data_IF_735269779854
#
_entry.id   IF_735269779854
#
_cell.length_a   1.000
_cell.length_b   1.000
_cell.length_c   1.000
_cell.angle_alpha   90.00
_cell.angle_beta   90.00
_cell.angle_gamma   90.00
#
_symmetry.space_group_name_H-M   'P 1'
#
loop_
_entity.id
_entity.type
_entity.pdbx_description
1 polymer ?
#
# COMPACT_ATOMS: atom_id res chain seq x y z
N UNK A 1 7.75 -3.63 -25.98
CA UNK A 1 9.06 -3.80 -25.29
C UNK A 1 8.35 -4.03 -23.79
N UNK A 2 7.95 -4.71 -23.01
CA UNK A 2 8.19 -4.58 -21.16
C UNK A 2 9.24 -3.75 -20.85
N UNK A 3 8.74 -3.07 -20.10
CA UNK A 3 10.13 -2.54 -19.05
C UNK A 3 9.99 -3.05 -18.39
N UNK A 4 10.63 -4.27 -18.30
CA UNK A 4 11.32 -4.90 -16.64
C UNK A 4 11.75 -4.00 -15.60
N UNK A 5 11.03 -3.97 -14.72
CA UNK A 5 11.29 -3.43 -13.80
C UNK A 5 12.43 -3.47 -12.49
N UNK A 6 13.61 -2.62 -12.59
CA UNK A 6 14.89 -2.99 -11.48
C UNK A 6 14.56 -2.56 -10.47
N UNK A 7 14.69 -3.75 -9.61
CA UNK A 7 15.07 -3.62 -8.16
C UNK A 7 16.56 -3.97 -7.57
N UNK A 8 16.46 -3.80 -6.37
CA UNK A 8 17.49 -4.46 -5.47
C UNK A 8 16.85 -5.42 -4.19
N UNK A 9 16.78 -6.51 -4.88
CA UNK A 9 16.65 -8.02 -3.76
C UNK A 9 17.08 -7.67 -2.24
N UNK A 10 18.31 -6.99 -2.17
CA UNK A 10 19.22 -7.07 -1.29
C UNK A 10 18.53 -5.99 -0.25
N UNK A 11 18.56 -4.97 -0.93
CA UNK A 11 17.38 -3.91 0.06
C UNK A 11 16.07 -4.04 0.42
N UNK A 12 15.86 -4.65 -0.28
CA UNK A 12 14.05 -5.51 0.01
C UNK A 12 14.37 -6.18 1.41
N UNK A 13 14.64 -6.93 1.00
CA UNK A 13 15.64 -8.25 2.52
C UNK A 13 16.21 -7.43 3.53
N UNK A 14 16.38 -6.11 3.99
CA UNK A 14 16.29 -5.60 4.66
C UNK A 14 15.43 -4.75 5.07
N UNK A 15 14.13 -4.68 5.00
CA UNK A 15 12.76 -3.94 4.86
C UNK A 15 12.79 -5.15 6.28
N UNK A 16 12.27 -4.19 7.35
CA UNK A 16 11.68 -5.25 8.67
C UNK A 16 10.45 -6.23 8.43
N UNK A 17 9.51 -5.64 7.74
CA UNK A 17 8.41 -6.83 7.22
C UNK A 17 8.51 -7.61 6.91
N UNK A 18 10.03 -7.44 5.86
CA UNK A 18 10.33 -8.46 4.50
C UNK A 18 11.35 -9.39 5.40
N UNK A 19 12.23 -8.93 6.12
CA UNK A 19 13.11 -9.85 6.52
C UNK A 19 12.95 -10.85 7.04
N UNK A 20 12.43 -11.70 8.01
CA UNK A 20 11.88 -13.31 8.23
C UNK A 20 11.71 -13.75 7.23
N UNK A 21 10.90 -13.67 6.01
CA UNK A 21 10.52 -14.16 4.44
C UNK A 21 11.37 -14.43 3.95
N UNK A 22 12.59 -13.22 3.28
CA UNK A 22 13.41 -13.45 2.58
C UNK A 22 14.93 -14.03 3.22
N UNK A 23 14.86 -13.90 4.58
CA UNK A 23 15.88 -15.29 5.67
C UNK A 23 15.51 -16.47 5.30
N UNK A 24 14.13 -16.88 5.90
CA UNK A 24 13.21 -18.17 5.27
C UNK A 24 13.78 -19.02 4.00
N UNK A 25 12.93 -17.94 3.17
CA UNK A 25 13.24 -18.40 1.81
C UNK A 25 13.22 -17.69 0.71
N UNK A 26 14.91 -16.75 0.20
CA UNK A 26 15.02 -16.05 -0.22
C UNK A 26 14.30 -16.34 -1.64
N UNK A 27 14.63 -17.10 -2.58
CA UNK A 27 14.14 -17.70 -3.65
C UNK A 27 12.94 -17.43 -4.02
N UNK A 28 12.14 -18.38 -3.29
CA UNK A 28 10.51 -18.36 -3.38
C UNK A 28 9.80 -17.30 -3.18
N UNK A 29 10.54 -16.68 -1.90
CA UNK A 29 9.45 -15.56 -1.88
C UNK A 29 9.86 -13.89 -2.48
N UNK A 30 11.49 -14.33 -3.75
CA UNK A 30 11.01 -12.87 -4.51
C UNK A 30 10.21 -13.46 -5.68
N UNK A 31 10.31 -14.84 -6.04
CA UNK A 31 9.12 -15.26 -6.81
C UNK A 31 7.90 -14.95 -7.16
N UNK A 32 7.56 -15.48 -5.84
CA UNK A 32 5.82 -14.22 -5.24
C UNK A 32 5.97 -13.10 -5.61
N UNK A 33 7.04 -12.56 -5.36
CA UNK A 33 6.91 -10.68 -5.63
C UNK A 33 7.04 -10.72 -7.05
N UNK A 34 7.78 -11.17 -7.54
CA UNK A 34 7.41 -10.94 -9.42
C UNK A 34 6.38 -11.80 -9.98
N UNK A 35 5.87 -12.70 -9.60
CA UNK A 35 4.25 -12.73 -9.72
C UNK A 35 3.54 -11.81 -9.79
N UNK A 36 3.26 -11.49 -8.33
CA UNK A 36 2.77 -10.32 -8.03
C UNK A 36 2.95 -9.22 -8.93
N UNK A 37 4.00 -8.56 -9.76
CA UNK A 37 4.68 -7.78 -10.43
C UNK A 37 4.04 -8.24 -11.81
N UNK A 38 3.96 -9.16 -12.48
CA UNK A 38 4.35 -9.02 -13.64
C UNK A 38 2.27 -9.32 -13.91
N UNK A 39 1.12 -9.85 -13.12
CA UNK A 39 0.04 -9.33 -12.49
C UNK A 39 -0.49 -8.09 -12.99
N UNK A 40 0.50 -7.19 -11.92
CA UNK A 40 0.22 -5.95 -11.74
C UNK A 40 0.13 -5.09 -12.88
N UNK A 41 1.32 -5.73 -13.66
CA UNK A 41 1.96 -4.85 -14.62
C UNK A 41 1.33 -5.00 -16.19
N UNK A 42 0.01 -5.92 -15.73
CA UNK A 42 -1.04 -6.23 -17.08
C UNK A 42 -2.13 -4.61 -16.84
N UNK A 43 -2.13 -4.02 -15.68
CA UNK A 43 -3.16 -3.16 -15.20
C UNK A 43 -3.03 -2.04 -16.50
N UNK A 44 -4.03 -1.28 -16.81
CA UNK A 44 -3.96 -0.06 -17.50
C UNK A 44 -3.19 1.14 -16.29
N UNK A 45 -2.47 2.17 -17.09
CA UNK A 45 -1.59 2.98 -16.23
C UNK A 45 -2.51 4.05 -15.49
N UNK A 46 -3.72 4.34 -16.22
CA UNK A 46 -4.54 4.91 -15.31
C UNK A 46 -5.48 4.70 -13.74
N UNK A 47 -5.38 3.29 -13.59
CA UNK A 47 -5.80 2.65 -12.88
C UNK A 47 -5.13 2.30 -11.81
N UNK A 48 -3.64 2.19 -12.03
CA UNK A 48 -2.50 2.04 -11.38
C UNK A 48 -2.25 3.12 -10.57
N UNK A 49 -2.53 4.52 -11.50
CA UNK A 49 -2.68 6.05 -10.47
C UNK A 49 -3.54 5.69 -9.49
N UNK A 50 -5.31 5.51 -9.24
CA UNK A 50 -5.84 5.13 -8.48
C UNK A 50 -5.67 4.51 -7.17
N UNK A 51 -5.10 3.19 -7.74
CA UNK A 51 -4.63 2.62 -6.61
C UNK A 51 -3.48 2.69 -5.75
N UNK A 52 -2.94 3.29 -6.14
CA UNK A 52 -1.64 4.01 -5.65
C UNK A 52 -2.27 5.01 -4.41
N UNK A 53 -3.33 5.69 -4.88
CA UNK A 53 -3.88 6.84 -3.82
C UNK A 53 -4.42 5.75 -2.95
N UNK A 54 -5.47 5.04 -3.24
CA UNK A 54 -6.22 3.90 -2.73
C UNK A 54 -4.87 3.42 -1.45
N UNK A 55 -3.76 2.90 -1.98
CA UNK A 55 -2.77 2.26 -1.30
C UNK A 55 -1.80 3.05 -0.02
N UNK A 56 -1.69 4.30 -0.49
CA UNK A 56 -1.25 5.45 0.27
C UNK A 56 -2.19 5.82 2.03
N UNK A 57 -3.17 6.36 1.20
CA UNK A 57 -4.55 6.51 2.44
C UNK A 57 -4.28 5.09 3.19
N UNK A 58 -4.30 3.63 2.58
CA UNK A 58 -4.42 2.32 3.61
C UNK A 58 -3.11 2.28 4.82
N UNK A 59 -1.84 2.39 4.17
CA UNK A 59 -0.83 2.62 4.49
C UNK A 59 -0.47 3.57 5.72
N UNK A 60 -1.15 4.80 5.32
CA UNK A 60 -1.73 6.24 6.32
C UNK A 60 -2.18 5.77 7.33
N UNK A 61 -3.22 5.11 7.03
CA UNK A 61 -4.19 4.49 8.33
C UNK A 61 -3.72 3.72 9.11
N UNK A 62 -2.93 2.49 8.70
CA UNK A 62 -2.27 1.53 9.27
C UNK A 62 -1.24 2.17 10.06
N UNK A 63 -0.81 3.24 10.14
CA UNK A 63 -0.04 3.79 10.73
C UNK A 63 -0.63 4.50 11.70
N UNK A 64 -1.63 4.81 11.39
CA UNK A 64 -2.48 5.82 12.57
C UNK A 64 -3.10 4.92 13.53
N UNK A 65 -3.52 3.60 13.25
CA UNK A 65 -4.17 2.16 14.03
C UNK A 65 -3.43 2.24 14.80
N UNK A 66 -2.23 1.96 14.19
CA UNK A 66 -0.89 1.63 15.32
C UNK A 66 -0.38 2.17 16.17
N UNK A 67 0.05 3.76 16.20
CA UNK A 67 0.28 4.80 16.54
C UNK A 67 -0.79 4.84 17.85
N UNK A 68 -2.25 4.52 17.62
CA UNK A 68 -2.90 4.37 18.34
C UNK A 68 -2.86 3.68 19.35
N UNK A 69 -2.62 2.37 19.15
CA UNK A 69 -2.53 1.06 19.69
C UNK A 69 -1.25 0.80 20.41
N UNK A 70 -0.19 1.63 20.28
CA UNK A 70 0.96 1.74 21.26
C UNK A 70 1.03 3.05 22.05
N UNK A 71 0.13 4.04 21.58
CA UNK A 71 -0.44 5.00 22.61
C UNK A 71 1.01 5.93 22.19
N UNK A 72 1.33 6.27 21.18
CA UNK A 72 2.43 7.03 20.38
C UNK A 72 2.16 8.49 21.14
N UNK A 73 3.23 9.40 20.97
CA UNK A 73 2.93 10.63 21.50
C UNK A 73 1.96 11.58 20.76
N UNK A 74 2.40 11.67 19.37
CA UNK A 74 1.18 11.94 18.27
C UNK A 74 -0.08 11.44 17.92
N UNK A 75 -0.55 10.24 19.41
CA UNK A 75 -1.50 9.41 18.56
C UNK A 75 -2.78 10.58 18.33
N UNK A 76 -4.03 10.16 17.57
CA UNK A 76 -4.82 10.61 17.59
C UNK A 76 -6.14 10.58 18.62
N UNK A 77 -6.66 11.33 19.10
CA UNK A 77 -8.00 10.33 19.81
C UNK A 77 -8.87 9.44 19.51
N UNK A 78 -9.48 8.49 20.30
CA UNK A 78 -10.01 7.61 20.32
C UNK A 78 -11.16 7.65 18.77
N UNK A 79 -12.22 9.34 18.65
CA UNK A 79 -13.03 9.25 17.93
C UNK A 79 -12.44 9.25 16.52
N UNK A 80 -11.08 10.43 16.56
CA UNK A 80 -10.79 10.77 15.24
C UNK A 80 -9.97 9.49 14.90
N UNK A 81 -9.20 8.88 15.55
CA UNK A 81 -8.46 7.17 15.01
C UNK A 81 -10.15 6.30 14.39
N UNK A 82 -11.18 6.54 15.14
CA UNK A 82 -12.47 5.37 14.07
C UNK A 82 -12.80 6.45 13.24
N UNK A 83 -12.84 7.62 13.16
CA UNK A 83 -12.88 8.72 11.78
C UNK A 83 -12.41 7.76 10.54
N UNK A 84 -11.17 8.14 10.88
CA UNK A 84 -9.75 7.34 10.26
C UNK A 84 -10.14 5.85 9.38
N UNK A 85 -10.08 5.21 10.33
CA UNK A 85 -10.79 3.89 10.13
C UNK A 85 -11.93 3.19 8.97
N UNK A 86 -13.25 4.21 9.65
CA UNK A 86 -14.12 3.96 8.85
C UNK A 86 -14.49 4.80 7.85
N UNK A 87 -13.61 6.05 7.46
CA UNK A 87 -13.34 6.37 6.09
C UNK A 87 -12.83 5.48 4.92
N UNK A 88 -11.63 4.77 5.39
CA UNK A 88 -11.08 4.28 4.58
C UNK A 88 -11.34 2.73 4.65
N UNK A 89 -12.16 1.77 5.37
CA UNK A 89 -12.94 1.04 5.57
C UNK A 89 -14.00 1.60 4.26
N UNK A 90 -14.79 2.38 4.31
CA UNK A 90 -15.68 2.81 3.35
C UNK A 90 -15.19 2.85 1.93
N UNK A 91 -13.79 3.90 1.50
CA UNK A 91 -13.39 3.24 0.30
C UNK A 91 -13.56 2.11 -0.31
N UNK A 92 -13.11 1.18 0.43
CA UNK A 92 -12.70 -0.23 0.12
C UNK A 92 -13.80 -0.81 -0.46
N UNK A 93 -14.90 -0.42 0.72
CA UNK A 93 -16.21 -1.15 0.71
C UNK A 93 -17.12 -0.97 -0.29
N UNK A 94 -17.06 0.44 -1.46
CA UNK A 94 -17.87 1.30 -2.18
C UNK A 94 -17.10 0.87 -3.20
N UNK A 95 -15.80 0.67 -3.15
CA UNK A 95 -14.73 0.65 -4.12
C UNK A 95 -15.13 2.05 -4.94
N UNK A 96 -14.35 2.93 -4.00
CA UNK A 96 -14.51 4.30 -4.34
C UNK A 96 -14.31 5.61 -3.88
N UNK A 97 -13.55 6.46 -3.82
CA UNK A 97 -12.70 7.09 -3.09
C UNK A 97 -13.45 8.74 -3.18
N UNK A 98 -13.81 8.71 -2.01
CA UNK A 98 -14.29 10.18 -1.76
C UNK A 98 -13.57 11.06 -1.73
N UNK A 99 -13.37 12.33 -2.28
CA UNK A 99 -12.28 13.47 -1.71
C UNK A 99 -12.77 14.63 -1.40
N UNK A 100 -12.44 15.10 -0.23
CA UNK A 100 -13.18 16.47 0.79
C UNK A 100 -13.18 17.57 0.24
N UNK A 101 -12.48 17.61 -1.35
CA UNK A 101 -12.85 18.53 -2.34
C UNK A 101 -14.28 18.69 -2.90
N UNK A 102 -15.40 17.11 -3.02
CA UNK A 102 -16.27 16.77 -3.29
C UNK A 102 -16.29 16.11 -5.03
N UNK A 103 -15.40 15.99 -5.16
CA UNK A 103 -14.91 14.64 -6.31
C UNK A 103 -14.63 13.47 -6.20
N UNK A 104 -14.75 12.53 -6.70
CA UNK A 104 -14.70 11.57 -6.47
C UNK A 104 -14.00 10.37 -7.47
N UNK A 105 -13.20 9.65 -7.05
CA UNK A 105 -12.54 8.83 -7.97
C UNK A 105 -13.51 6.91 -7.86
N UNK A 106 -13.52 6.41 -8.92
CA UNK A 106 -13.95 5.26 -9.25
C UNK A 106 -13.02 4.32 -10.02
N UNK A 107 -13.15 3.31 -9.58
CA UNK A 107 -12.58 2.07 -10.60
C UNK A 107 -13.44 1.69 -10.78
N UNK A 108 -12.93 0.71 -12.13
CA UNK A 108 -13.44 -0.24 -12.93
C UNK A 108 -13.70 -1.34 -12.35
N UNK A 109 -14.74 -1.92 -13.11
CA UNK A 109 -14.89 -3.62 -12.56
C UNK A 109 -14.03 -4.52 -12.16
N UNK A 110 -13.07 -4.78 -13.23
CA UNK A 110 -11.88 -5.25 -13.00
C UNK A 110 -10.93 -5.29 -11.73
N UNK A 111 -10.81 -3.85 -11.33
CA UNK A 111 -9.87 -2.98 -10.66
C UNK A 111 -10.98 -3.17 -9.27
N UNK A 112 -12.07 -2.88 -9.23
CA UNK A 112 -13.23 -3.78 -8.26
C UNK A 112 -12.88 -5.00 -7.64
N UNK A 113 -12.63 -5.59 -8.68
CA UNK A 113 -12.49 -7.53 -8.14
C UNK A 113 -11.49 -7.65 -7.31
N UNK A 114 -10.38 -7.05 -7.97
CA UNK A 114 -8.94 -6.69 -7.34
C UNK A 114 -8.79 -6.55 -5.99
N UNK A 115 -9.64 -4.92 -5.57
CA UNK A 115 -9.75 -4.40 -4.52
C UNK A 115 -10.31 -5.69 -3.44
N UNK A 116 -11.39 -6.47 -3.86
CA UNK A 116 -11.78 -6.94 -3.19
C UNK A 116 -11.11 -8.52 -3.21
N UNK A 117 -10.46 -9.07 -3.84
CA UNK A 117 -9.11 -9.96 -3.46
C UNK A 117 -8.09 -9.87 -2.80
N UNK A 118 -7.96 -8.23 -2.75
CA UNK A 118 -7.02 -7.64 -1.51
C UNK A 118 -7.18 -7.61 -0.14
N UNK A 119 -8.85 -7.57 -0.22
CA UNK A 119 -9.12 -7.16 1.50
C UNK A 119 -9.41 -8.31 1.74
N UNK A 120 -9.91 -9.69 0.95
CA UNK A 120 -9.56 -10.75 1.34
C UNK A 120 -8.56 -11.70 1.79
N UNK A 121 -8.10 -11.44 1.01
CA UNK A 121 -6.14 -11.90 1.38
C UNK A 121 -5.87 -10.76 2.89
N UNK A 122 -6.26 -9.73 3.34
CA UNK A 122 -5.93 -8.99 4.36
C UNK A 122 -6.61 -9.65 5.63
N UNK A 123 -7.32 -9.76 5.52
CA UNK A 123 -8.13 -10.70 5.88
C UNK A 123 -8.03 -12.13 6.81
N UNK A 124 -7.59 -13.39 5.46
CA UNK A 124 -7.10 -14.15 5.61
C UNK A 124 -5.47 -13.94 6.12
N UNK A 125 -4.65 -13.17 6.26
CA UNK A 125 -3.44 -12.96 6.75
C UNK A 125 -3.60 -12.49 8.38
N UNK A 126 -4.31 -11.62 8.45
CA UNK A 126 -4.24 -10.73 10.11
C UNK A 126 -5.60 -10.74 10.87
N UNK A 127 -6.84 -11.31 10.18
CA UNK A 127 -7.81 -11.74 11.14
C UNK A 127 -8.13 -13.06 11.08
N UNK A 128 -7.98 -14.15 10.31
CA UNK A 128 -8.46 -15.58 10.08
C UNK A 128 -6.99 -15.71 10.33
N UNK A 129 -5.94 -15.58 10.16
CA UNK A 129 -4.51 -16.34 10.57
C UNK A 129 -4.47 -17.34 10.30
N UNK A 130 -4.40 -17.63 8.39
CA UNK A 130 -4.25 -18.63 7.71
C UNK A 130 -2.79 -18.71 7.36
N UNK A 131 -2.48 -19.63 7.25
CA UNK A 131 -1.19 -20.19 7.03
C UNK A 131 -0.51 -19.99 5.68
N UNK A 132 0.55 -19.29 5.87
CA UNK A 132 1.21 -18.89 4.29
C UNK A 132 0.68 -17.15 4.16
N UNK A 133 -0.64 -16.92 4.13
CA UNK A 133 -1.63 -15.59 3.79
C UNK A 133 -0.80 -14.30 4.11
N UNK A 134 -0.10 -14.62 5.33
CA UNK A 134 0.57 -13.35 5.67
C UNK A 134 1.84 -13.13 4.69
N UNK A 135 2.82 -14.27 4.58
CA UNK A 135 3.99 -14.04 3.44
C UNK A 135 2.93 -13.35 2.17
N UNK A 136 1.85 -13.98 1.90
CA UNK A 136 1.16 -13.91 0.48
C UNK A 136 0.95 -12.31 0.36
N UNK A 137 0.73 -12.08 1.46
CA UNK A 137 -0.23 -10.07 0.90
C UNK A 137 0.79 -9.58 1.22
N UNK A 138 2.45 -9.85 2.25
CA UNK A 138 3.23 -8.71 2.04
C UNK A 138 4.38 -9.35 0.75
N UNK A 139 4.12 -10.40 0.15
CA UNK A 139 4.61 -10.73 -1.84
C UNK A 139 3.65 -9.45 -2.20
N UNK A 140 2.65 -9.28 -2.13
CA UNK A 140 1.75 -8.71 -3.17
C UNK A 140 1.63 -6.92 -2.51
N UNK A 141 1.92 -6.92 -1.40
CA UNK A 141 2.32 -5.35 -1.16
C UNK A 141 3.48 -4.72 -1.62
N UNK A 142 4.30 -5.88 -1.49
CA UNK A 142 5.83 -5.40 -1.74
C UNK A 142 5.44 -5.26 -3.69
N UNK A 143 4.88 -6.21 -4.17
CA UNK A 143 4.68 -5.84 -6.00
C UNK A 143 3.75 -4.96 -5.60
N UNK A 144 2.94 -4.13 -4.94
CA UNK A 144 2.33 -3.13 -5.34
C UNK A 144 2.96 -1.55 -5.68
N UNK A 145 4.26 -1.68 -4.46
CA UNK A 145 5.11 -0.19 -4.05
C UNK A 145 5.85 -0.13 -5.44
N UNK A 146 6.66 -1.78 -5.85
CA UNK A 146 7.52 -1.71 -7.13
C UNK A 146 6.46 -1.46 -8.40
N UNK A 147 5.51 -1.75 -8.89
CA UNK A 147 4.46 -1.43 -10.26
C UNK A 147 4.08 -0.04 -9.86
N UNK A 148 3.93 0.35 -8.85
CA UNK A 148 3.56 2.02 -8.93
C UNK A 148 4.64 2.83 -9.24
N UNK A 149 5.70 2.51 -8.27
CA UNK A 149 7.36 2.77 -8.84
C UNK A 149 7.02 4.59 -8.27
N UNK A 150 8.20 5.52 -8.03
CA UNK A 150 8.35 6.52 -7.40
C UNK A 150 7.45 8.17 -8.04
N UNK A 151 7.21 7.45 -9.38
CA UNK A 151 6.26 9.19 -9.16
C UNK A 151 4.77 9.03 -9.20
N UNK A 152 4.40 7.72 -9.42
CA UNK A 152 2.71 7.48 -8.50
C UNK A 152 2.63 7.59 -7.53
N UNK A 153 3.65 7.15 -6.56
CA UNK A 153 3.34 6.88 -5.10
C UNK A 153 3.28 8.39 -4.68
N UNK A 154 4.71 8.92 -5.09
CA UNK A 154 4.92 10.59 -4.78
C UNK A 154 3.88 11.74 -5.17
N UNK A 155 3.05 11.24 -6.28
CA UNK A 155 1.61 11.91 -6.79
C UNK A 155 0.92 12.03 -5.85
N UNK A 156 0.39 10.45 -5.55
CA UNK A 156 -0.70 9.81 -4.93
C UNK A 156 -0.30 10.47 -3.48
N UNK A 157 0.60 10.64 -2.82
CA UNK A 157 1.38 11.22 -0.96
C UNK A 157 1.07 12.36 -1.73
N UNK A 158 1.09 13.42 -2.47
CA UNK A 158 0.98 14.91 -2.21
C UNK A 158 -1.02 15.12 -2.62
N UNK A 159 -1.30 14.09 -2.89
CA UNK A 159 -2.82 14.14 -3.40
C UNK A 159 -3.14 13.84 -1.69
N UNK A 160 -2.96 12.97 -1.34
CA UNK A 160 -3.57 12.24 0.16
C UNK A 160 -2.77 13.43 1.22
N UNK A 161 -1.72 14.61 0.90
CA UNK A 161 -1.36 15.35 1.83
C UNK A 161 -2.82 16.86 1.41
N UNK A 162 -3.06 16.63 0.88
CA UNK A 162 -4.06 18.24 0.13
C UNK A 162 -5.55 17.75 0.22
N UNK A 163 -5.76 16.30 0.27
CA UNK A 163 -7.03 16.10 0.42
C UNK A 163 -7.84 15.66 1.92
N UNK A 164 -6.65 14.89 2.64
CA UNK A 164 -7.11 13.96 4.18
C UNK A 164 -6.28 14.11 5.23
N UNK A 165 -5.07 15.32 4.94
CA UNK A 165 -4.77 16.17 5.74
C UNK A 165 -5.39 16.30 7.27
N UNK A 166 -6.76 16.89 6.84
CA UNK A 166 -7.39 17.52 8.00
C UNK A 166 -7.99 15.91 8.44
N UNK A 167 -7.80 14.65 8.19
CA UNK A 167 -8.36 13.38 8.49
C UNK A 167 -6.62 12.99 9.52
N UNK A 168 -6.18 12.69 8.52
CA UNK A 168 -5.06 12.01 9.27
C UNK A 168 -4.26 12.99 9.99
N UNK A 169 -3.49 14.00 9.87
CA UNK A 169 -2.69 15.17 9.92
C UNK A 169 -1.34 14.61 9.19
N UNK A 170 -0.73 15.93 9.10
CA UNK A 170 0.63 15.98 8.18
C UNK A 170 1.97 14.86 8.99
N UNK A 171 1.69 14.81 10.23
CA UNK A 171 2.27 13.69 11.12
C UNK A 171 1.78 11.79 10.45
N UNK A 172 0.89 11.65 10.23
CA UNK A 172 0.59 10.03 10.06
C UNK A 172 1.04 10.09 8.25
N UNK A 173 0.63 11.22 7.86
CA UNK A 173 1.00 10.94 6.11
C UNK A 173 2.39 11.15 6.32
N UNK A 174 2.97 11.79 6.68
CA UNK A 174 5.22 11.84 6.72
C UNK A 174 4.90 10.22 7.22
N UNK A 175 4.43 9.84 8.18
CA UNK A 175 4.60 8.08 8.95
C UNK A 175 4.70 7.47 7.56
N UNK A 176 3.73 7.71 6.89
CA UNK A 176 3.24 6.51 5.86
C UNK A 176 4.02 6.61 4.98
N UNK A 177 4.19 7.97 4.21
CA UNK A 177 5.54 7.43 3.29
C UNK A 177 6.91 7.46 4.22
N UNK A 178 7.00 7.80 4.72
CA UNK A 178 8.47 6.95 5.35
C UNK A 178 7.95 5.12 5.40
N UNK A 179 7.05 4.88 5.84
CA UNK A 179 7.06 3.68 5.51
C UNK A 179 7.18 2.68 4.06
N UNK A 180 6.72 3.58 3.03
CA UNK A 180 6.41 3.02 1.85
C UNK A 180 7.92 4.04 1.43
N UNK A 181 8.54 5.18 1.97
CA UNK A 181 10.40 4.94 1.16
C UNK A 181 11.31 3.69 0.87
N UNK A 182 11.50 2.73 2.23
CA UNK A 182 12.33 1.40 2.09
C UNK A 182 12.33 0.64 0.72
N UNK A 183 10.63 0.80 0.04
CA UNK A 183 10.30 -0.08 -1.17
C UNK A 183 10.89 0.76 -2.08
N UNK A 184 10.44 1.94 -2.38
CA UNK A 184 10.68 2.92 -3.38
C UNK A 184 12.10 3.28 -3.42
N UNK A 185 13.24 3.09 -2.75
CA UNK A 185 14.70 3.29 -2.56
C UNK A 185 15.27 1.89 -3.16
N UNK A 186 14.40 0.70 -3.28
CA UNK A 186 15.12 -0.44 -3.74
C UNK A 186 14.53 -0.43 -5.22
N UNK A 187 14.02 0.35 -6.09
CA UNK A 187 14.08 0.81 -7.32
C UNK A 187 15.09 0.96 -7.91
N UNK A 188 15.83 0.46 -8.98
CA UNK A 188 17.00 0.81 -9.69
C UNK A 188 16.68 1.93 -10.54
N UNK A 189 17.41 2.88 -10.90
CA UNK A 189 17.47 3.97 -12.12
C UNK A 189 16.94 3.27 -12.95
N UNK A 190 16.39 3.30 -13.89
CA UNK A 190 15.75 2.88 -15.12
C UNK A 190 16.96 3.76 -16.07
N UNK A 191 18.10 2.90 -16.58
CA UNK A 191 19.21 3.20 -17.39
C UNK A 191 18.68 4.29 -18.07
N UNK A 192 19.12 5.17 -18.16
CA UNK A 192 19.08 6.59 -19.44
C UNK A 192 19.71 6.06 -20.53
#
# INVERSE_FOLDING_TARGET
MSNSIMFNWQQLAHIKELKHYFETDFHGFSQRIEHHIHELQKIESKELDKLAILRVIEVTNGCTQWGFRRKDEQCLSVEKTRECMNKVIGFIQYQKIDLPSGESIHFTSSIQQLIDEGRELYQDAFKKNIADKEKEYYAYSTAQFLVYGRPRLNAAIQLVKQEFESLFTTYYIEKGRNYIAPYIEALLPENQ
#
